data_IF_467552877873
#
_entry.id   IF_467552877873
#
_cell.length_a   1.000
_cell.length_b   1.000
_cell.length_c   1.000
_cell.angle_alpha   90.00
_cell.angle_beta   90.00
_cell.angle_gamma   90.00
#
_symmetry.space_group_name_H-M   'P 1'
#
loop_
_entity.id
_entity.type
_entity.pdbx_description
1 polymer ?
#
# COMPACT_ATOMS: atom_id res chain seq x y z
N UNK A 1 13.43 53.69 -7.47
CA UNK A 1 14.72 53.44 -6.68
C UNK A 1 14.68 52.39 -5.66
N UNK A 2 15.04 51.59 -5.26
CA UNK A 2 15.19 50.42 -5.09
C UNK A 2 15.34 50.61 -3.03
N UNK A 3 14.42 49.63 -2.32
CA UNK A 3 14.55 49.38 -1.31
C UNK A 3 14.89 48.19 -1.06
N UNK A 4 15.99 47.46 -0.38
CA UNK A 4 16.80 46.26 -0.20
C UNK A 4 15.98 45.43 1.08
N UNK A 5 15.85 44.23 1.09
CA UNK A 5 15.46 43.31 2.24
C UNK A 5 16.81 42.72 2.96
N UNK A 6 16.60 43.10 3.89
CA UNK A 6 17.62 42.27 5.11
C UNK A 6 17.08 40.97 5.34
N UNK A 7 18.18 39.67 5.61
CA UNK A 7 17.69 38.77 5.76
C UNK A 7 18.03 38.37 7.33
N UNK A 8 17.06 37.99 7.60
CA UNK A 8 17.07 37.34 9.16
C UNK A 8 17.85 36.17 9.45
N UNK A 9 18.84 36.14 10.28
CA UNK A 9 19.41 35.05 10.69
C UNK A 9 18.99 33.85 11.72
N UNK A 10 18.36 32.84 11.27
CA UNK A 10 18.12 31.66 12.29
C UNK A 10 19.34 31.59 12.73
N UNK A 11 19.54 31.26 14.28
CA UNK A 11 20.75 31.24 15.12
C UNK A 11 20.21 29.82 15.63
N UNK A 12 20.83 28.19 14.70
CA UNK A 12 20.57 27.08 15.69
C UNK A 12 21.02 27.15 16.66
N UNK A 13 20.68 26.84 17.70
CA UNK A 13 21.12 26.30 19.27
C UNK A 13 20.52 24.89 19.29
N UNK A 14 22.64 24.38 19.64
CA UNK A 14 22.70 22.83 19.37
C UNK A 14 22.37 22.70 20.80
N UNK A 15 21.04 21.80 21.15
CA UNK A 15 20.66 21.32 22.57
C UNK A 15 21.87 20.20 22.59
N UNK A 16 22.57 19.90 24.12
CA UNK A 16 23.69 18.30 23.87
C UNK A 16 22.32 17.47 24.68
N UNK A 17 22.93 15.86 24.18
CA UNK A 17 22.03 14.85 24.67
C UNK A 17 23.07 14.65 25.81
N UNK A 18 22.52 14.33 26.77
CA UNK A 18 22.55 14.17 28.24
C UNK A 18 23.48 12.01 28.13
N UNK A 19 24.73 12.16 28.06
CA UNK A 19 25.29 10.95 28.33
C UNK A 19 25.00 10.21 29.63
N UNK A 20 24.19 9.15 29.25
CA UNK A 20 24.34 8.11 30.57
C UNK A 20 25.16 7.74 31.00
N UNK A 21 25.32 7.68 32.16
CA UNK A 21 26.06 6.73 33.17
C UNK A 21 26.01 5.69 33.86
N UNK A 22 26.85 4.34 33.67
CA UNK A 22 26.15 3.30 34.34
C UNK A 22 26.68 3.15 35.93
N UNK A 23 25.22 3.16 36.43
CA UNK A 23 25.62 2.48 37.72
C UNK A 23 25.38 0.71 38.19
N UNK A 24 26.05 0.05 38.83
CA UNK A 24 26.32 -0.90 38.99
C UNK A 24 25.11 -1.94 39.86
N UNK A 25 25.78 -3.39 39.22
CA UNK A 25 24.38 -4.41 39.85
C UNK A 25 25.51 -5.64 40.20
N UNK A 26 25.95 -5.65 41.25
CA UNK A 26 26.25 -6.98 41.97
C UNK A 26 25.90 -7.75 42.65
N UNK A 27 26.04 -8.93 42.59
CA UNK A 27 25.52 -10.34 43.12
C UNK A 27 25.66 -11.37 42.82
N UNK A 28 26.45 -12.05 41.97
CA UNK A 28 27.20 -13.06 42.91
C UNK A 28 26.19 -14.60 42.03
N UNK A 29 26.86 -15.74 41.43
CA UNK A 29 28.04 -16.69 42.39
C UNK A 29 28.45 -17.71 41.05
N UNK A 30 29.77 -17.62 41.36
CA UNK A 30 30.95 -18.71 40.84
C UNK A 30 30.50 -19.13 39.43
N UNK A 31 32.58 -19.12 38.92
CA UNK A 31 32.85 -19.91 37.21
C UNK A 31 34.07 -19.39 36.90
N UNK A 32 34.94 -19.97 37.92
CA UNK A 32 36.78 -19.81 37.67
C UNK A 32 36.94 -20.05 35.88
N UNK A 33 37.94 -19.28 35.44
CA UNK A 33 39.28 -19.51 34.76
C UNK A 33 39.75 -18.00 34.49
N UNK A 34 40.81 -17.93 35.05
CA UNK A 34 41.90 -16.67 34.76
C UNK A 34 42.51 -17.33 33.17
N UNK A 35 42.55 -15.89 32.11
CA UNK A 35 44.32 -15.74 31.96
C UNK A 35 44.33 -14.17 31.30
N UNK A 36 44.80 -13.41 32.12
CA UNK A 36 45.17 -12.10 32.14
C UNK A 36 46.43 -12.02 30.42
N UNK A 37 46.24 -10.78 29.81
CA UNK A 37 47.58 -9.78 30.17
C UNK A 37 47.68 -8.95 28.69
N UNK A 38 47.20 -7.40 29.33
CA UNK A 38 48.19 -6.27 28.85
C UNK A 38 48.84 -6.21 27.18
N UNK A 39 47.54 -5.39 26.64
CA UNK A 39 48.81 -3.57 26.48
C UNK A 39 49.31 -3.41 25.40
N UNK A 40 48.92 -3.04 24.46
CA UNK A 40 49.60 -1.76 24.48
C UNK A 40 49.30 -0.55 23.14
N UNK A 41 49.15 0.88 23.59
CA UNK A 41 48.53 2.00 23.24
C UNK A 41 49.79 2.45 21.67
N UNK A 42 49.04 3.33 20.65
CA UNK A 42 49.62 4.64 20.46
C UNK A 42 49.86 4.45 18.88
N UNK A 43 49.26 5.86 18.72
CA UNK A 43 49.96 6.30 17.37
C UNK A 43 49.48 6.72 16.59
N UNK A 44 48.88 7.60 15.86
CA UNK A 44 48.38 7.68 14.69
C UNK A 44 50.07 8.46 13.91
N UNK A 45 49.80 8.15 12.29
CA UNK A 45 50.18 9.16 11.54
C UNK A 45 50.40 8.71 9.91
N UNK A 46 49.52 9.39 9.21
CA UNK A 46 49.29 9.68 7.60
C UNK A 46 50.40 9.18 6.70
N UNK A 47 50.09 9.06 5.64
CA UNK A 47 50.63 9.49 4.17
C UNK A 47 51.41 8.86 3.62
N UNK A 48 50.95 8.59 2.30
CA UNK A 48 50.92 9.16 1.02
C UNK A 48 52.44 8.02 0.45
N UNK A 49 52.59 7.25 -0.58
CA UNK A 49 53.68 7.34 -1.63
C UNK A 49 53.18 5.86 -2.39
N UNK A 50 52.80 6.16 -3.83
CA UNK A 50 52.36 5.15 -4.72
C UNK A 50 53.88 4.06 -5.70
N UNK A 51 54.19 3.54 -5.73
CA UNK A 51 54.64 2.62 -7.02
C UNK A 51 56.14 1.91 -7.07
N UNK A 52 56.15 0.66 -7.23
CA UNK A 52 57.95 0.26 -7.60
C UNK A 52 58.18 -0.72 -6.59
N UNK A 53 57.90 -2.09 -6.84
CA UNK A 53 59.29 -2.67 -7.03
C UNK A 53 58.44 -4.35 -7.58
N UNK A 54 59.15 -4.43 -8.88
CA UNK A 54 58.92 -5.90 -10.00
C UNK A 54 60.15 -6.30 -9.60
N UNK A 55 59.96 -7.82 -10.04
CA UNK A 55 61.36 -8.78 -10.14
C UNK A 55 61.23 -9.53 -9.06
N UNK A 56 60.68 -11.23 -9.27
CA UNK A 56 61.77 -11.82 -9.49
C UNK A 56 60.62 -13.39 -9.90
N UNK A 57 60.74 -14.09 -10.85
CA UNK A 57 60.28 -15.25 -11.66
C UNK A 57 61.20 -15.98 -12.32
N UNK A 58 61.61 -16.90 -12.42
CA UNK A 58 61.49 -17.74 -13.90
C UNK A 58 62.97 -18.87 -12.81
N UNK A 59 62.04 -20.25 -13.04
CA UNK A 59 62.65 -20.98 -13.74
C UNK A 59 61.93 -22.70 -13.28
N UNK A 60 61.47 -23.65 -14.16
CA UNK A 60 60.60 -24.65 -13.76
C UNK A 60 60.15 -25.48 -13.27
N UNK A 61 58.80 -26.26 -13.75
CA UNK A 61 58.68 -27.07 -15.13
C UNK A 61 57.18 -27.68 -14.47
N UNK A 62 56.34 -28.47 -15.13
CA UNK A 62 55.67 -28.13 -16.41
C UNK A 62 54.21 -27.97 -16.14
N UNK A 63 53.64 -27.98 -17.55
CA UNK A 63 52.07 -27.85 -17.99
C UNK A 63 51.15 -28.79 -17.72
N UNK A 64 50.44 -29.39 -16.70
CA UNK A 64 49.28 -29.95 -16.92
C UNK A 64 47.76 -28.66 -16.86
N UNK A 65 46.95 -28.99 -17.97
CA UNK A 65 45.59 -27.86 -18.33
C UNK A 65 44.76 -28.39 -17.00
N UNK A 66 44.64 -27.33 -15.83
CA UNK A 66 43.30 -27.41 -15.55
C UNK A 66 43.70 -25.72 -14.37
N UNK A 67 44.10 -24.75 -15.02
CA UNK A 67 44.14 -23.64 -13.99
C UNK A 67 44.13 -22.16 -14.60
N UNK A 68 43.46 -21.91 -15.91
CA UNK A 68 43.25 -20.72 -16.33
C UNK A 68 41.80 -20.25 -16.93
N UNK A 69 40.98 -20.63 -15.74
CA UNK A 69 39.13 -20.27 -16.39
C UNK A 69 38.94 -19.60 -15.13
N UNK A 70 39.51 -18.64 -14.54
CA UNK A 70 38.79 -17.95 -12.86
C UNK A 70 39.66 -16.66 -13.26
N UNK A 71 39.50 -15.72 -14.49
CA UNK A 71 39.32 -14.08 -14.52
C UNK A 71 39.15 -13.67 -15.99
N UNK A 72 37.87 -14.05 -16.44
CA UNK A 72 37.47 -13.25 -17.56
C UNK A 72 36.10 -12.92 -17.21
N UNK A 73 35.93 -11.51 -16.80
CA UNK A 73 35.09 -10.72 -17.68
C UNK A 73 33.73 -11.50 -17.08
N UNK A 74 32.82 -11.36 -16.17
CA UNK A 74 31.21 -10.75 -15.96
C UNK A 74 30.61 -10.20 -17.29
N UNK A 75 30.90 -10.42 -18.74
CA UNK A 75 30.55 -9.57 -19.25
C UNK A 75 28.81 -10.23 -19.55
N UNK A 76 27.75 -9.84 -19.29
CA UNK A 76 26.50 -10.25 -19.73
C UNK A 76 26.69 -10.67 -21.11
N UNK A 77 26.44 -12.03 -21.60
CA UNK A 77 26.51 -11.87 -22.67
C UNK A 77 24.97 -11.56 -22.77
N UNK A 78 24.69 -10.29 -23.90
CA UNK A 78 23.59 -10.29 -24.62
C UNK A 78 22.93 -11.72 -24.92
N UNK A 79 21.68 -12.17 -24.63
CA UNK A 79 21.48 -12.90 -25.85
C UNK A 79 21.12 -11.70 -26.85
N UNK A 80 20.98 -12.67 -28.01
CA UNK A 80 21.08 -12.07 -29.67
C UNK A 80 19.53 -10.79 -29.41
N UNK A 81 19.78 -10.39 -30.61
CA UNK A 81 19.23 -8.84 -30.22
C UNK A 81 17.54 -9.64 -31.10
N UNK A 82 16.77 -9.99 -29.81
CA UNK A 82 15.33 -9.96 -30.46
C UNK A 82 15.07 -8.68 -29.16
N UNK A 83 13.87 -7.88 -29.85
CA UNK A 83 13.27 -6.62 -29.05
C UNK A 83 12.83 -7.20 -27.26
N UNK A 84 13.40 -6.19 -26.65
CA UNK A 84 13.20 -6.11 -25.18
C UNK A 84 11.66 -6.79 -24.79
N UNK A 85 11.09 -7.76 -23.89
CA UNK A 85 10.08 -8.33 -24.14
C UNK A 85 9.04 -6.88 -23.22
N UNK A 86 7.28 -6.77 -23.86
CA UNK A 86 6.90 -6.06 -23.70
C UNK A 86 5.95 -6.52 -23.09
N UNK A 87 5.49 -5.39 -22.14
CA UNK A 87 4.31 -5.36 -21.23
C UNK A 87 3.15 -4.10 -21.80
N UNK A 88 2.00 -4.58 -22.02
CA UNK A 88 1.12 -3.46 -22.87
C UNK A 88 -0.29 -3.19 -21.66
N UNK A 89 -0.04 -1.99 -21.28
CA UNK A 89 -0.87 -1.71 -20.40
C UNK A 89 -2.22 -1.00 -20.53
N UNK A 90 -3.72 -1.58 -20.56
CA UNK A 90 -4.67 -0.70 -20.78
C UNK A 90 -5.46 -0.40 -19.68
N UNK A 91 -5.60 1.32 -19.22
CA UNK A 91 -6.16 1.64 -17.95
C UNK A 91 -7.23 2.21 -18.23
N UNK A 92 -8.12 1.87 -17.27
CA UNK A 92 -9.42 1.48 -17.18
C UNK A 92 -9.99 2.55 -15.86
N UNK A 93 -10.39 4.15 -16.06
CA UNK A 93 -10.21 4.80 -15.29
C UNK A 93 -8.99 5.63 -15.09
N UNK A 94 -9.15 6.79 -16.07
CA UNK A 94 -8.13 8.19 -15.89
C UNK A 94 -8.65 9.24 -15.18
N UNK A 95 -9.09 9.16 -14.40
CA UNK A 95 -8.89 9.60 -13.05
C UNK A 95 -8.00 10.15 -11.93
N UNK A 96 -8.24 10.95 -10.87
CA UNK A 96 -6.98 11.03 -10.02
C UNK A 96 -6.13 10.38 -9.87
N UNK A 97 -6.71 8.91 -9.48
CA UNK A 97 -4.90 7.69 -9.10
C UNK A 97 -4.74 7.51 -10.72
N UNK A 98 -5.52 7.20 -11.62
CA UNK A 98 -5.36 6.80 -12.68
C UNK A 98 -4.27 7.69 -13.51
N UNK A 99 -4.28 9.23 -13.62
CA UNK A 99 -3.55 10.29 -13.93
C UNK A 99 -2.48 10.09 -13.28
N UNK A 100 -2.12 10.06 -11.82
CA UNK A 100 -1.20 9.82 -11.34
C UNK A 100 0.11 8.62 -11.86
N UNK A 101 -0.80 7.36 -11.77
CA UNK A 101 -0.46 6.08 -11.96
C UNK A 101 0.52 6.16 -13.66
N UNK A 102 -0.60 6.76 -14.35
CA UNK A 102 0.81 7.50 -15.73
C UNK A 102 1.53 7.65 -15.77
N UNK A 103 2.14 8.92 -15.40
CA UNK A 103 2.89 9.61 -14.91
C UNK A 103 3.70 9.11 -13.76
N UNK A 104 3.38 8.19 -13.02
CA UNK A 104 4.37 7.36 -12.15
C UNK A 104 5.12 5.96 -13.64
N UNK A 105 4.04 5.56 -14.33
CA UNK A 105 4.71 4.47 -15.08
C UNK A 105 5.60 5.03 -16.41
N UNK A 106 4.86 6.26 -16.85
CA UNK A 106 6.19 7.54 -18.00
C UNK A 106 7.46 7.33 -17.23
N UNK A 107 7.04 8.04 -16.38
CA UNK A 107 8.58 8.48 -16.16
C UNK A 107 9.83 7.55 -15.37
N UNK A 108 8.99 6.54 -15.00
CA UNK A 108 9.98 4.95 -14.80
C UNK A 108 10.29 4.51 -15.69
N UNK A 109 9.63 4.51 -16.71
CA UNK A 109 9.79 3.38 -18.63
C UNK A 109 11.81 3.00 -18.63
N UNK A 110 11.92 4.60 -19.28
CA UNK A 110 13.43 4.33 -19.54
C UNK A 110 14.38 3.74 -18.63
N UNK A 111 13.95 3.64 -17.16
CA UNK A 111 14.53 3.23 -16.54
C UNK A 111 14.14 1.86 -16.01
N UNK A 112 13.41 1.38 -16.32
CA UNK A 112 12.80 0.12 -16.24
C UNK A 112 13.30 -1.07 -17.19
N UNK A 113 12.92 -0.25 -18.34
CA UNK A 113 13.62 -0.86 -19.58
C UNK A 113 15.43 -1.50 -19.47
N UNK A 114 16.19 -0.23 -18.80
CA UNK A 114 17.53 -0.29 -18.60
C UNK A 114 17.84 -1.26 -17.55
N UNK A 115 16.94 -1.30 -16.64
CA UNK A 115 16.95 -2.20 -15.27
C UNK A 115 16.81 -3.91 -15.54
N UNK A 116 15.40 -3.71 -16.04
CA UNK A 116 14.77 -5.37 -15.96
C UNK A 116 14.98 -6.01 -17.69
N UNK A 117 15.37 -5.33 -18.41
CA UNK A 117 15.33 -5.45 -19.76
C UNK A 117 13.55 -5.89 -20.55
N UNK A 118 12.44 -4.63 -20.26
CA UNK A 118 11.27 -5.13 -20.51
C UNK A 118 10.73 -3.62 -20.49
N UNK A 119 9.80 -3.44 -21.48
CA UNK A 119 9.53 -2.33 -22.39
C UNK A 119 8.43 -2.02 -21.43
N UNK A 120 7.81 -0.78 -21.34
CA UNK A 120 6.28 -0.85 -20.49
C UNK A 120 5.58 0.43 -21.69
N UNK A 121 4.45 0.01 -22.59
CA UNK A 121 3.83 0.72 -23.53
C UNK A 121 2.30 0.97 -22.77
N UNK A 122 2.10 1.69 -23.36
CA UNK A 122 0.13 2.10 -22.71
C UNK A 122 -0.37 2.14 -23.89
N UNK A 123 -1.24 0.75 -24.35
CA UNK A 123 -2.23 0.41 -24.98
C UNK A 123 -3.20 0.89 -25.74
N UNK A 124 -4.22 1.54 -24.23
CA UNK A 124 -5.40 2.04 -23.96
C UNK A 124 -5.82 2.46 -22.79
N UNK A 125 -6.22 3.93 -22.70
CA UNK A 125 -6.73 4.04 -21.82
C UNK A 125 -8.40 4.62 -22.11
N UNK A 126 -9.24 4.25 -20.75
CA UNK A 126 -10.69 4.55 -20.67
C UNK A 126 -11.50 5.69 -19.48
N UNK A 127 -12.14 6.37 -19.90
CA UNK A 127 -12.78 6.70 -19.00
C UNK A 127 -14.31 6.75 -18.84
N UNK A 128 -15.23 7.14 -18.33
CA UNK A 128 -16.20 6.58 -18.17
C UNK A 128 -17.14 6.40 -19.40
N UNK A 129 -17.53 7.28 -20.19
CA UNK A 129 -17.79 7.08 -21.52
C UNK A 129 -17.17 6.85 -22.57
N UNK A 130 -16.03 7.18 -23.06
CA UNK A 130 -15.08 7.40 -23.63
C UNK A 130 -13.69 6.52 -23.92
N UNK A 131 -13.10 5.81 -24.63
CA UNK A 131 -11.85 5.43 -24.67
C UNK A 131 -10.77 5.53 -25.63
N UNK A 132 -9.51 5.37 -25.74
CA UNK A 132 -8.81 5.57 -26.85
C UNK A 132 -8.02 4.28 -26.72
N UNK A 133 -7.96 4.00 -28.20
CA UNK A 133 -6.61 2.85 -28.57
C UNK A 133 -5.53 3.75 -28.85
N UNK A 134 -4.39 3.23 -28.28
CA UNK A 134 -3.06 3.91 -28.98
C UNK A 134 -2.03 3.03 -29.41
N UNK A 135 -1.70 3.58 -30.17
CA UNK A 135 -0.41 3.20 -31.08
C UNK A 135 1.28 2.75 -29.47
N UNK A 136 1.74 1.83 -30.49
CA UNK A 136 3.18 2.29 -29.68
C UNK A 136 4.13 3.38 -29.28
N UNK A 137 4.75 3.79 -28.49
CA UNK A 137 5.05 4.74 -27.76
C UNK A 137 4.24 5.88 -27.14
N UNK A 138 2.74 5.82 -26.99
CA UNK A 138 1.89 6.79 -26.65
C UNK A 138 2.19 7.16 -24.95
N UNK A 139 2.33 8.32 -24.27
CA UNK A 139 2.63 8.65 -23.35
C UNK A 139 1.24 9.51 -22.78
N UNK A 140 0.33 9.40 -22.84
CA UNK A 140 -0.82 10.22 -22.67
C UNK A 140 -2.14 9.85 -22.95
N UNK A 141 -2.66 10.43 -22.50
CA UNK A 141 -4.01 10.55 -23.38
C UNK A 141 -4.61 11.33 -24.15
N UNK A 142 -5.05 10.73 -25.37
CA UNK A 142 -5.29 11.45 -27.00
C UNK A 142 -6.55 11.64 -27.51
N UNK A 143 -7.01 12.87 -27.31
CA UNK A 143 -8.61 13.18 -27.12
C UNK A 143 -9.16 13.11 -28.56
N UNK A 144 -8.39 12.83 -29.28
CA UNK A 144 -8.34 12.81 -30.89
C UNK A 144 -8.60 11.50 -31.30
N UNK A 145 -8.60 10.61 -30.53
CA UNK A 145 -8.67 9.00 -30.34
C UNK A 145 -10.07 8.57 -29.88
N UNK A 146 -10.65 9.77 -29.86
CA UNK A 146 -11.65 8.92 -28.88
C UNK A 146 -12.82 8.45 -29.68
N UNK A 147 -13.00 7.20 -28.98
CA UNK A 147 -14.43 6.53 -29.33
C UNK A 147 -15.18 6.19 -27.92
N UNK A 148 -16.55 5.38 -28.26
CA UNK A 148 -17.54 5.12 -27.22
C UNK A 148 -16.63 3.90 -26.33
N UNK A 149 -16.90 4.09 -24.92
CA UNK A 149 -16.16 3.28 -23.82
C UNK A 149 -16.52 1.73 -23.93
N UNK A 150 -15.63 1.15 -24.38
CA UNK A 150 -16.07 -0.49 -24.86
C UNK A 150 -14.84 -1.28 -24.33
N UNK A 151 -15.02 -1.76 -22.97
CA UNK A 151 -14.27 -2.56 -21.86
C UNK A 151 -13.73 -4.19 -22.45
N UNK A 152 -15.03 -4.39 -23.47
CA UNK A 152 -14.33 -5.66 -24.06
C UNK A 152 -13.14 -5.38 -25.11
N UNK A 153 -13.78 -4.50 -26.17
CA UNK A 153 -12.72 -4.03 -27.20
C UNK A 153 -11.45 -3.48 -26.38
N UNK A 154 -11.61 -3.10 -25.27
CA UNK A 154 -10.24 -2.36 -24.74
C UNK A 154 -9.39 -3.61 -24.60
N UNK A 155 -9.94 -4.62 -23.70
CA UNK A 155 -9.28 -5.58 -23.20
C UNK A 155 -8.90 -6.59 -24.35
N UNK A 156 -9.62 -6.85 -25.14
CA UNK A 156 -9.12 -7.38 -26.27
C UNK A 156 -7.92 -7.14 -27.34
N UNK A 157 -7.65 -5.63 -27.37
CA UNK A 157 -6.82 -4.66 -28.03
C UNK A 157 -5.88 -4.86 -27.32
N UNK A 158 -5.11 -4.57 -25.81
CA UNK A 158 -4.04 -5.08 -25.11
C UNK A 158 -4.15 -6.35 -25.04
N UNK A 159 -4.77 -7.53 -25.11
CA UNK A 159 -4.24 -9.06 -25.42
C UNK A 159 -4.21 -9.01 -26.67
N UNK A 160 -4.43 -8.94 -28.04
CA UNK A 160 -3.78 -8.51 -29.32
C UNK A 160 -2.79 -8.36 -29.58
N UNK A 161 -1.90 -7.09 -28.51
CA UNK A 161 -0.98 -6.13 -28.93
C UNK A 161 -0.03 -7.00 -28.08
N UNK A 162 -0.29 -7.86 -27.16
CA UNK A 162 0.62 -8.44 -26.47
C UNK A 162 1.08 -10.15 -27.11
N UNK A 163 -0.11 -10.46 -27.64
CA UNK A 163 0.28 -11.39 -28.67
C UNK A 163 0.88 -10.97 -29.89
N UNK A 164 1.03 -10.02 -30.40
CA UNK A 164 1.25 -9.92 -31.62
C UNK A 164 3.07 -9.54 -31.45
N UNK A 165 3.45 -8.61 -30.58
CA UNK A 165 5.03 -8.66 -29.63
C UNK A 165 5.28 -9.92 -29.04
N UNK A 166 4.77 -10.66 -28.90
CA UNK A 166 5.25 -12.17 -27.62
C UNK A 166 5.54 -11.64 -26.71
N UNK A 167 4.72 -10.25 -25.88
CA UNK A 167 4.75 -9.67 -24.26
C UNK A 167 3.63 -10.39 -23.68
N UNK A 168 3.35 -9.58 -22.74
CA UNK A 168 1.82 -9.60 -21.96
C UNK A 168 1.00 -8.22 -21.97
N UNK A 169 0.08 -8.66 -21.46
CA UNK A 169 -1.36 -7.96 -21.40
C UNK A 169 -1.23 -8.03 -20.03
N UNK A 170 -1.12 -6.63 -19.38
CA UNK A 170 -1.95 -5.91 -17.91
C UNK A 170 -2.82 -5.01 -18.35
N UNK A 171 -4.45 -4.88 -17.26
CA UNK A 171 -4.76 -3.89 -17.63
C UNK A 171 -5.21 -3.56 -16.42
N UNK A 172 -5.32 -2.25 -15.75
CA UNK A 172 -5.61 -1.60 -14.63
C UNK A 172 -6.89 -0.67 -14.40
N UNK A 173 -7.83 -1.30 -13.35
CA UNK A 173 -8.66 -0.72 -13.34
C UNK A 173 -8.67 0.17 -12.19
N UNK A 174 -8.52 1.23 -12.72
CA UNK A 174 -8.77 2.74 -10.98
C UNK A 174 -9.58 3.17 -11.07
N UNK A 175 -11.40 2.25 -11.21
CA UNK A 175 -12.53 2.95 -11.29
C UNK A 175 -12.96 2.66 -9.48
N UNK A 176 -14.14 2.99 -9.46
CA UNK A 176 -14.72 2.40 -8.09
C UNK A 176 -16.13 1.77 -8.37
N UNK A 177 -16.21 1.45 -9.68
CA UNK A 177 -17.94 0.93 -10.15
C UNK A 177 -17.70 -0.27 -9.92
N UNK A 178 -18.63 -1.30 -10.41
CA UNK A 178 -18.99 -2.85 -10.53
C UNK A 178 -18.63 -2.87 -12.09
N UNK A 179 -19.20 -1.90 -13.33
CA UNK A 179 -18.92 -2.17 -14.51
C UNK A 179 -17.55 -2.54 -14.86
N UNK A 180 -16.36 -2.33 -14.61
CA UNK A 180 -15.39 -3.21 -14.91
C UNK A 180 -14.78 -3.93 -14.08
N UNK A 181 -15.52 -4.36 -13.16
CA UNK A 181 -15.49 -5.52 -12.21
C UNK A 181 -16.38 -6.88 -12.56
N UNK A 182 -17.14 -6.46 -13.52
CA UNK A 182 -18.13 -7.84 -14.73
C UNK A 182 -17.40 -8.30 -15.35
N UNK A 183 -16.46 -7.52 -16.35
CA UNK A 183 -15.54 -8.15 -17.35
C UNK A 183 -14.16 -8.68 -16.81
N UNK A 184 -13.62 -8.60 -15.39
CA UNK A 184 -12.51 -9.37 -15.32
C UNK A 184 -12.53 -10.66 -15.36
N UNK A 185 -13.24 -11.44 -15.42
CA UNK A 185 -13.55 -12.79 -15.60
C UNK A 185 -12.69 -13.27 -16.95
N UNK A 186 -13.44 -12.59 -18.29
CA UNK A 186 -13.05 -12.28 -19.55
C UNK A 186 -11.82 -12.02 -19.90
N UNK A 187 -11.12 -11.17 -19.08
CA UNK A 187 -9.75 -10.53 -19.46
C UNK A 187 -8.81 -11.71 -18.50
N UNK A 188 -8.82 -12.17 -17.34
CA UNK A 188 -8.08 -12.93 -17.30
C UNK A 188 -8.20 -14.67 -18.14
N UNK A 189 -9.51 -14.87 -18.48
CA UNK A 189 -9.66 -16.18 -19.52
C UNK A 189 -8.85 -16.03 -20.75
N UNK A 190 -9.02 -14.36 -20.92
CA UNK A 190 -7.92 -14.19 -22.56
C UNK A 190 -6.85 -13.84 -21.88
N UNK A 191 -6.20 -14.25 -21.03
CA UNK A 191 -4.55 -14.31 -20.55
C UNK A 191 -3.87 -12.88 -20.01
N UNK A 192 -4.78 -11.71 -19.55
CA UNK A 192 -4.60 -10.41 -19.50
C UNK A 192 -4.46 -10.18 -17.85
N UNK A 193 -3.02 -10.12 -17.24
CA UNK A 193 -2.93 -10.08 -15.87
C UNK A 193 -4.12 -8.99 -15.82
N UNK A 194 -5.03 -8.56 -14.12
CA UNK A 194 -5.53 -7.54 -13.79
C UNK A 194 -4.88 -6.75 -12.88
N UNK A 195 -4.95 -5.30 -12.55
CA UNK A 195 -4.72 -4.92 -11.77
C UNK A 195 -5.51 -3.57 -11.15
N UNK A 196 -5.98 -3.75 -9.70
CA UNK A 196 -6.81 -2.31 -9.13
C UNK A 196 -6.60 -2.31 -7.69
N UNK A 197 -7.07 -0.66 -7.65
CA UNK A 197 -7.51 -0.25 -6.02
C UNK A 197 -8.86 -0.52 -6.45
N UNK A 198 -9.83 -1.09 -7.17
CA UNK A 198 -11.00 -1.08 -7.03
C UNK A 198 -11.85 -2.13 -6.41
N UNK A 199 -12.14 -2.01 -4.86
CA UNK A 199 -12.56 -2.79 -3.97
C UNK A 199 -13.75 -3.46 -3.88
N UNK A 200 -14.61 -3.19 -5.03
CA UNK A 200 -15.91 -3.87 -5.47
C UNK A 200 -15.17 -5.35 -6.47
N UNK A 201 -14.56 -5.11 -6.88
CA UNK A 201 -14.34 -7.05 -7.23
C UNK A 201 -14.33 -7.70 -6.17
N UNK A 202 -13.30 -7.66 -4.89
CA UNK A 202 -13.09 -8.26 -3.64
C UNK A 202 -14.22 -8.30 -2.75
N UNK A 203 -15.04 -7.34 -3.29
CA UNK A 203 -16.10 -6.96 -2.16
C UNK A 203 -17.49 -6.94 -1.96
N UNK A 204 -17.74 -7.03 -3.88
CA UNK A 204 -19.26 -7.28 -4.23
C UNK A 204 -19.56 -9.14 -3.85
N UNK A 205 -20.58 -9.02 -4.65
CA UNK A 205 -21.07 -10.33 -5.05
C UNK A 205 -20.22 -11.65 -4.91
N UNK A 206 -20.04 -12.40 -3.62
CA UNK A 206 -19.37 -13.68 -4.03
C UNK A 206 -18.83 -14.47 -4.85
N UNK A 207 -20.23 -15.10 -5.68
CA UNK A 207 -19.88 -15.88 -6.83
C UNK A 207 -19.27 -14.75 -8.15
N UNK A 208 -19.09 -13.82 -7.83
CA UNK A 208 -18.24 -12.74 -9.21
C UNK A 208 -16.78 -12.90 -8.63
N UNK A 209 -16.45 -12.97 -7.44
CA UNK A 209 -15.10 -12.61 -7.06
C UNK A 209 -14.09 -14.01 -7.07
N UNK A 210 -15.73 -15.34 -6.57
CA UNK A 210 -15.28 -16.47 -6.76
C UNK A 210 -14.16 -16.70 -8.24
N UNK A 211 -15.56 -16.46 -9.52
CA UNK A 211 -15.26 -16.60 -11.10
C UNK A 211 -13.87 -15.58 -11.45
N UNK A 212 -13.53 -14.67 -11.02
CA UNK A 212 -12.12 -14.00 -10.84
C UNK A 212 -11.16 -14.49 -10.43
N UNK A 213 -11.31 -15.39 -9.38
CA UNK A 213 -10.36 -16.52 -8.61
C UNK A 213 -9.59 -17.93 -9.29
N UNK A 214 -11.04 -17.97 -9.95
CA UNK A 214 -10.97 -19.02 -10.70
C UNK A 214 -10.52 -18.88 -12.01
N UNK A 215 -10.64 -17.91 -12.71
CA UNK A 215 -10.28 -17.55 -13.78
C UNK A 215 -8.99 -17.35 -14.05
N UNK A 216 -8.45 -16.32 -12.89
CA UNK A 216 -6.86 -16.57 -12.85
C UNK A 216 -6.08 -17.68 -12.46
N UNK A 217 -6.54 -18.63 -11.94
CA UNK A 217 -6.09 -19.77 -11.45
C UNK A 217 -5.90 -20.65 -12.65
N UNK A 218 -7.28 -21.07 -13.80
CA UNK A 218 -7.02 -21.26 -14.99
C UNK A 218 -6.18 -21.24 -16.07
N UNK A 219 -5.78 -19.64 -15.82
CA UNK A 219 -4.97 -19.38 -17.07
C UNK A 219 -3.43 -19.04 -16.79
N UNK A 220 -3.62 -18.53 -15.39
CA UNK A 220 -2.35 -18.26 -14.92
C UNK A 220 -1.93 -16.77 -14.80
N UNK A 221 -3.05 -16.14 -15.21
CA UNK A 221 -3.08 -14.79 -15.30
C UNK A 221 -3.03 -14.28 -14.05
N UNK A 222 -3.23 -12.93 -13.60
CA UNK A 222 -3.03 -12.72 -12.04
C UNK A 222 -4.28 -11.29 -11.76
N UNK A 223 -4.83 -11.78 -10.81
CA UNK A 223 -5.56 -10.77 -10.05
C UNK A 223 -5.01 -10.26 -9.16
N UNK A 224 -4.36 -9.34 -9.11
CA UNK A 224 -3.66 -8.08 -8.40
C UNK A 224 -4.43 -6.59 -7.56
N UNK A 225 -4.55 -6.83 -6.68
CA UNK A 225 -5.52 -5.84 -5.70
C UNK A 225 -4.76 -4.85 -4.52
N UNK A 226 -3.50 -5.11 -4.39
CA UNK A 226 -2.64 -4.31 -3.30
C UNK A 226 -3.27 -3.40 -3.17
N UNK A 227 -3.56 -2.11 -3.79
CA UNK A 227 -4.39 -0.99 -3.08
C UNK A 227 -5.49 -0.94 -3.09
N UNK A 228 -6.47 -2.11 -3.04
CA UNK A 228 -7.91 -2.36 -2.13
C UNK A 228 -7.70 -1.50 -1.06
N UNK A 229 -6.81 -2.46 0.11
CA UNK A 229 -6.79 -2.34 1.58
C UNK A 229 -4.79 -1.58 1.78
N UNK A 230 -5.26 -0.61 2.61
CA UNK A 230 -4.11 0.47 2.61
C UNK A 230 -3.18 0.85 1.64
N UNK A 231 -3.47 1.24 0.58
CA UNK A 231 -3.82 2.26 -0.62
C UNK A 231 -2.17 1.67 -1.27
N UNK A 232 -0.98 2.37 -0.76
CA UNK A 232 0.24 1.72 -1.06
C UNK A 232 0.80 0.95 -0.09
N UNK A 233 0.40 1.04 0.80
CA UNK A 233 1.02 0.19 2.25
C UNK A 233 0.79 -1.22 1.93
N UNK A 234 1.88 -2.43 2.02
CA UNK A 234 2.15 -3.52 1.71
C UNK A 234 1.20 -4.38 2.63
N UNK A 235 -0.22 -4.88 2.10
CA UNK A 235 -1.16 -5.41 3.64
C UNK A 235 -1.46 -6.55 2.70
N UNK A 236 -1.77 -7.02 1.48
CA UNK A 236 -2.20 -8.11 0.93
C UNK A 236 -0.88 -8.92 0.68
N UNK A 237 0.21 -8.26 0.04
CA UNK A 237 1.10 -8.51 -0.31
C UNK A 237 2.09 -9.70 0.86
N UNK A 238 1.99 -9.28 1.79
CA UNK A 238 2.96 -9.79 3.08
C UNK A 238 1.70 -11.25 3.48
N UNK A 239 0.42 -10.79 3.38
CA UNK A 239 -1.05 -11.72 4.08
C UNK A 239 -0.64 -12.81 3.24
N UNK A 240 -0.01 -12.90 2.16
CA UNK A 240 -0.26 -13.71 0.71
C UNK A 240 0.96 -14.33 0.87
N UNK A 241 1.82 -13.61 1.02
CA UNK A 241 3.43 -14.86 1.55
C UNK A 241 3.09 -15.67 2.35
N UNK A 242 2.31 -15.17 3.49
CA UNK A 242 1.97 -15.85 4.58
C UNK A 242 1.59 -17.27 4.33
N UNK A 243 0.56 -16.98 3.86
CA UNK A 243 -0.22 -18.24 3.39
C UNK A 243 0.08 -18.93 2.64
N UNK A 244 0.86 -18.37 1.48
CA UNK A 244 1.34 -19.71 1.07
C UNK A 244 2.47 -20.02 0.83
N UNK A 245 3.39 -19.60 2.09
CA UNK A 245 4.30 -20.49 2.79
C UNK A 245 3.97 -21.42 3.94
N UNK A 246 2.65 -21.35 3.71
CA UNK A 246 1.66 -22.26 4.68
C UNK A 246 1.67 -21.65 6.21
N UNK A 247 1.89 -20.23 6.57
CA UNK A 247 1.18 -20.09 7.99
C UNK A 247 -0.12 -20.08 8.19
N UNK A 248 -0.50 -20.15 9.27
CA UNK A 248 -1.58 -20.32 9.73
C UNK A 248 -2.38 -19.14 10.13
N UNK A 249 -3.40 -18.39 9.67
CA UNK A 249 -3.28 -16.81 9.99
C UNK A 249 -4.33 -16.82 11.31
N UNK A 250 -4.46 -16.87 12.24
CA UNK A 250 -5.55 -16.28 13.22
C UNK A 250 -6.45 -15.23 13.32
N UNK A 251 -6.17 -14.64 13.33
CA UNK A 251 -6.87 -13.21 12.63
C UNK A 251 -6.42 -11.76 12.52
N UNK A 252 -6.91 -10.94 12.07
CA UNK A 252 -6.71 -9.38 11.19
C UNK A 252 -7.15 -8.69 11.87
N UNK A 253 -6.23 -7.64 12.36
CA UNK A 253 -7.10 -6.21 12.81
C UNK A 253 -6.46 -4.91 12.21
N UNK A 254 -7.52 -4.06 11.83
CA UNK A 254 -6.44 -3.00 11.66
C UNK A 254 -7.23 -1.53 11.41
N UNK A 255 -6.93 -0.35 11.31
CA UNK A 255 -7.33 0.76 11.24
C UNK A 255 -7.27 1.30 9.62
N UNK A 256 -8.36 1.00 8.63
CA UNK A 256 -8.31 1.16 7.55
C UNK A 256 -9.00 2.45 6.92
N UNK A 257 -9.46 3.04 7.67
CA UNK A 257 -10.12 4.50 7.04
C UNK A 257 -9.01 6.08 7.95
N UNK A 258 -8.53 6.27 6.36
CA UNK A 258 -7.58 7.59 7.15
C UNK A 258 -8.21 8.95 7.56
N UNK A 259 -9.71 8.80 7.31
CA UNK A 259 -10.70 10.44 8.00
C UNK A 259 -10.79 9.54 9.28
N UNK A 260 -10.90 8.61 9.74
CA UNK A 260 -11.41 7.80 10.92
C UNK A 260 -10.09 7.91 11.97
N UNK A 261 -8.94 7.26 11.24
CA UNK A 261 -7.55 7.48 12.09
C UNK A 261 -7.54 9.30 12.46
N UNK A 262 -7.72 9.80 11.46
CA UNK A 262 -7.37 11.56 11.88
C UNK A 262 -8.59 11.78 13.22
N UNK A 263 -9.72 11.68 12.85
CA UNK A 263 -10.97 12.12 14.10
C UNK A 263 -10.12 11.55 15.30
N UNK A 264 -10.01 10.28 15.56
CA UNK A 264 -9.70 9.50 16.57
C UNK A 264 -8.50 9.41 17.02
N UNK A 265 -7.51 9.90 16.30
CA UNK A 265 -6.20 10.67 16.80
C UNK A 265 -5.78 11.96 17.48
N UNK A 266 -7.20 13.11 16.64
CA UNK A 266 -7.16 14.15 17.18
C UNK A 266 -7.88 14.44 17.94
N UNK A 267 -9.20 14.24 18.31
CA UNK A 267 -10.40 14.02 19.51
C UNK A 267 -9.52 13.77 20.73
N UNK A 268 -9.76 14.32 21.78
CA UNK A 268 -8.99 14.63 22.61
C UNK A 268 -10.26 15.13 24.10
N UNK A 269 -10.16 14.91 25.31
CA UNK A 269 -11.17 15.11 26.20
C UNK A 269 -11.39 16.50 26.19
N UNK A 270 -11.98 17.43 26.23
CA UNK A 270 -12.76 18.78 26.42
C UNK A 270 -12.88 19.22 24.97
N UNK A 271 -12.62 18.58 23.91
CA UNK A 271 -13.00 18.79 22.72
C UNK A 271 -13.88 18.19 22.11
N UNK A 272 -15.43 18.37 21.70
CA UNK A 272 -16.46 18.10 20.99
C UNK A 272 -15.90 17.34 19.78
N UNK A 273 -17.19 16.13 19.51
CA UNK A 273 -16.86 14.88 18.33
C UNK A 273 -17.26 15.90 17.41
N UNK A 274 -18.43 16.11 16.99
CA UNK A 274 -18.95 16.90 16.11
C UNK A 274 -17.54 18.50 15.59
N UNK A 275 -16.75 19.33 16.13
CA UNK A 275 -16.13 20.18 15.93
C UNK A 275 -14.78 19.20 15.39
N UNK A 276 -14.34 18.20 15.72
CA UNK A 276 -13.72 17.27 15.36
C UNK A 276 -13.70 17.01 13.78
N UNK A 277 -15.08 16.55 13.80
CA UNK A 277 -15.45 15.62 12.24
C UNK A 277 -15.49 17.06 11.45
N UNK A 278 -15.97 18.19 11.79
CA UNK A 278 -16.33 20.13 11.19
C UNK A 278 -14.60 20.37 10.71
N UNK A 279 -13.65 20.08 11.63
CA UNK A 279 -12.21 20.48 10.99
C UNK A 279 -11.67 19.62 10.07
N UNK A 280 -12.12 18.10 10.36
CA UNK A 280 -11.90 16.98 9.06
C UNK A 280 -12.58 17.49 8.10
N UNK A 281 -13.76 18.02 7.65
CA UNK A 281 -14.18 18.57 6.68
C UNK A 281 -13.35 19.21 6.31
N UNK A 282 -13.30 20.93 6.72
CA UNK A 282 -12.49 21.70 6.43
C UNK A 282 -11.12 21.78 5.97
N UNK A 283 -10.55 20.91 6.42
CA UNK A 283 -9.23 20.50 5.61
C UNK A 283 -9.30 19.67 4.61
N UNK A 284 -10.22 18.99 4.10
CA UNK A 284 -10.84 18.12 3.00
C UNK A 284 -10.01 16.54 3.07
N UNK A 285 -10.42 16.05 4.73
CA UNK A 285 -10.02 14.81 4.60
C UNK A 285 -10.96 13.86 4.79
N UNK A 286 -12.72 14.51 4.85
CA UNK A 286 -13.82 13.63 4.69
C UNK A 286 -14.40 13.79 3.40
N UNK A 287 -15.38 12.96 2.65
CA UNK A 287 -16.08 12.98 2.17
C UNK A 287 -16.86 14.24 1.99
N UNK A 288 -17.07 14.87 0.74
CA UNK A 288 -18.53 16.17 1.09
C UNK A 288 -19.43 16.25 1.79
N UNK A 289 -20.19 14.46 1.92
CA UNK A 289 -21.04 14.29 2.99
C UNK A 289 -20.14 13.23 4.13
N UNK A 290 -19.98 13.82 5.52
CA UNK A 290 -18.87 12.87 6.14
C UNK A 290 -19.80 11.76 6.88
N UNK A 291 -21.30 11.63 6.29
CA UNK A 291 -21.82 10.02 6.58
C UNK A 291 -20.98 8.77 5.86
N UNK A 292 -20.46 8.94 4.47
CA UNK A 292 -19.44 8.11 3.96
C UNK A 292 -18.26 7.88 4.90
N UNK A 293 -17.89 8.53 5.76
CA UNK A 293 -16.79 7.93 6.14
C UNK A 293 -17.31 7.26 7.32
N UNK A 294 -18.00 7.90 8.49
CA UNK A 294 -18.47 7.64 9.73
C UNK A 294 -19.51 6.39 9.43
N UNK A 295 -20.28 6.37 8.37
CA UNK A 295 -21.13 5.20 8.49
C UNK A 295 -19.66 3.86 8.09
N UNK A 296 -18.58 3.89 7.76
CA UNK A 296 -17.41 2.48 8.03
C UNK A 296 -17.59 1.56 6.63
N UNK A 297 -19.00 2.17 5.63
CA UNK A 297 -18.64 0.81 4.69
C UNK A 297 -17.48 0.61 3.94
N UNK A 298 -16.59 1.82 3.41
CA UNK A 298 -15.07 2.04 3.11
C UNK A 298 -15.00 0.67 4.12
N UNK A 299 -14.54 1.02 5.30
CA UNK A 299 -14.06 -0.15 5.87
C UNK A 299 -14.45 -1.13 6.15
N UNK A 300 -15.70 -1.64 5.91
CA UNK A 300 -16.61 -2.81 5.85
C UNK A 300 -15.97 -3.84 4.66
N UNK A 301 -16.01 -2.76 3.05
CA UNK A 301 -15.20 -3.32 2.06
C UNK A 301 -14.24 -4.34 2.14
N UNK A 302 -13.00 -3.25 2.81
CA UNK A 302 -11.59 -3.92 3.13
C UNK A 302 -11.21 -4.49 3.96
N UNK A 303 -12.07 -5.20 5.04
CA UNK A 303 -12.47 -5.95 5.87
C UNK A 303 -13.15 -7.48 5.13
N UNK A 304 -14.20 -7.29 4.16
CA UNK A 304 -14.52 -8.60 3.06
C UNK A 304 -13.34 -8.94 2.65
N UNK A 305 -12.43 -7.93 2.04
CA UNK A 305 -10.76 -8.49 0.90
C UNK A 305 -9.96 -9.29 1.93
N UNK A 306 -10.52 -8.83 3.02
CA UNK A 306 -9.09 -9.49 3.94
C UNK A 306 -9.68 -10.82 4.56
N UNK A 307 -11.04 -10.29 4.60
CA UNK A 307 -11.65 -11.99 5.21
C UNK A 307 -11.58 -13.23 4.34
N UNK A 308 -12.04 -12.48 2.92
CA UNK A 308 -11.78 -13.91 1.43
C UNK A 308 -10.51 -13.79 1.43
N UNK A 309 -9.46 -13.57 1.51
CA UNK A 309 -8.21 -13.43 1.43
C UNK A 309 -7.50 -14.20 1.92
N UNK A 310 -7.91 -14.51 3.66
CA UNK A 310 -7.60 -15.52 4.74
C UNK A 310 -8.34 -17.23 4.40
N UNK A 311 -9.09 -17.33 3.32
CA UNK A 311 -10.09 -18.32 3.03
C UNK A 311 -11.99 -18.44 3.59
N UNK A 312 -12.05 -17.28 3.97
CA UNK A 312 -13.29 -17.08 4.94
C UNK A 312 -14.43 -16.80 3.16
N UNK A 313 -15.67 -17.82 3.28
CA UNK A 313 -16.66 -17.29 2.18
C UNK A 313 -17.67 -16.83 2.99
N UNK A 314 -17.89 -15.14 2.73
CA UNK A 314 -18.46 -14.13 3.20
C UNK A 314 -19.07 -13.14 2.00
N UNK A 315 -19.99 -12.43 2.55
CA UNK A 315 -20.51 -12.04 1.77
C UNK A 315 -20.57 -10.18 2.31
N UNK A 316 -20.66 -9.02 1.86
CA UNK A 316 -20.78 -7.44 2.41
C UNK A 316 -21.49 -7.86 3.62
N UNK A 317 -22.66 -8.26 3.72
CA UNK A 317 -23.77 -7.86 4.74
C UNK A 317 -23.31 -8.95 6.12
N UNK A 318 -22.68 -9.63 5.77
CA UNK A 318 -22.53 -10.46 6.52
C UNK A 318 -21.13 -9.97 7.58
N UNK A 319 -20.26 -8.52 7.35
CA UNK A 319 -19.32 -8.10 8.21
C UNK A 319 -20.45 -6.96 8.93
N UNK A 320 -20.50 -6.81 10.09
CA UNK A 320 -21.55 -6.14 10.87
C UNK A 320 -21.11 -4.98 10.81
N UNK A 321 -21.11 -3.93 10.71
CA UNK A 321 -20.83 -2.60 11.06
C UNK A 321 -21.37 -1.38 12.15
N UNK A 322 -20.86 -1.31 12.95
CA UNK A 322 -21.08 -0.56 14.28
C UNK A 322 -20.91 1.29 13.87
N UNK A 323 -21.80 1.61 12.51
CA UNK A 323 -21.73 2.98 12.62
C UNK A 323 -21.63 4.29 13.35
N UNK A 324 -21.13 5.18 12.88
CA UNK A 324 -20.77 6.38 14.02
C UNK A 324 -21.44 7.77 13.88
N UNK A 325 -22.87 7.35 12.53
CA UNK A 325 -23.83 7.93 12.03
C UNK A 325 -24.56 7.34 13.33
N UNK A 326 -25.03 8.33 13.80
CA UNK A 326 -26.55 8.43 14.83
C UNK A 326 -27.65 7.47 14.06
N UNK A 327 -29.15 6.64 14.52
CA UNK A 327 -29.77 6.56 13.61
C UNK A 327 -30.46 7.08 13.08
N UNK A 328 -30.83 8.32 13.74
CA UNK A 328 -31.87 9.29 13.37
C UNK A 328 -31.27 10.38 12.15
N UNK A 329 -30.12 10.40 12.14
CA UNK A 329 -29.12 10.84 10.82
C UNK A 329 -28.28 10.26 9.55
N UNK A 330 -28.74 8.71 9.68
CA UNK A 330 -28.74 7.69 8.67
C UNK A 330 -29.43 8.23 7.40
N UNK A 331 -30.64 8.64 7.32
CA UNK A 331 -31.29 8.78 6.47
C UNK A 331 -31.84 10.61 6.21
N UNK A 332 -31.48 11.04 7.03
CA UNK A 332 -31.82 12.50 7.79
C UNK A 332 -31.57 13.31 6.43
N UNK A 333 -32.29 13.83 5.75
CA UNK A 333 -32.12 15.00 4.85
C UNK A 333 -32.22 16.48 5.42
N UNK A 334 -31.26 17.21 4.94
CA UNK A 334 -31.36 19.30 5.18
C UNK A 334 -32.62 19.81 4.94
N UNK A 335 -32.90 20.97 5.91
CA UNK A 335 -33.87 21.92 5.63
C UNK A 335 -33.49 22.14 3.97
N UNK A 336 -34.44 22.78 3.40
CA UNK A 336 -34.41 22.77 2.01
C UNK A 336 -33.10 24.34 1.91
N UNK A 337 -32.37 24.21 0.73
CA UNK A 337 -31.74 25.14 0.80
C UNK A 337 -29.96 24.85 1.22
N UNK A 338 -29.84 23.97 2.41
CA UNK A 338 -28.62 23.84 2.93
C UNK A 338 -27.91 22.83 2.64
N UNK A 339 -26.51 22.91 2.50
CA UNK A 339 -24.93 21.74 1.94
C UNK A 339 -25.45 20.58 2.75
N UNK A 340 -26.20 19.38 2.39
CA UNK A 340 -26.07 17.82 3.07
C UNK A 340 -25.36 17.64 4.30
N UNK A 341 -24.27 17.89 3.58
CA UNK A 341 -23.13 17.82 4.61
C UNK A 341 -22.64 18.70 5.59
N UNK A 342 -23.02 19.62 5.41
CA UNK A 342 -22.56 21.30 6.24
C UNK A 342 -23.85 20.72 7.68
N UNK A 343 -25.28 21.00 7.15
CA UNK A 343 -26.05 20.31 8.23
C UNK A 343 -25.77 19.30 8.76
N UNK A 344 -25.26 18.16 8.07
CA UNK A 344 -25.42 17.21 9.06
C UNK A 344 -24.66 17.27 9.98
N UNK A 345 -23.57 18.27 10.14
CA UNK A 345 -22.03 18.40 11.25
C UNK A 345 -22.56 19.18 12.24
N UNK A 346 -23.93 20.28 11.40
CA UNK A 346 -24.56 21.01 13.22
C UNK A 346 -25.67 20.40 13.50
N UNK A 347 -26.10 19.12 12.90
CA UNK A 347 -27.08 18.32 13.61
C UNK A 347 -26.27 17.40 14.50
N UNK A 348 -25.06 16.72 14.39
CA UNK A 348 -24.58 16.05 14.43
C UNK A 348 -24.01 16.58 16.46
N UNK A 349 -23.99 17.86 16.45
CA UNK A 349 -23.68 18.04 18.21
C UNK A 349 -24.62 17.81 19.02
N UNK A 350 -26.32 17.39 18.06
CA UNK A 350 -26.93 16.69 19.54
C UNK A 350 -26.38 15.74 20.36
N UNK A 351 -25.78 14.82 19.53
CA UNK A 351 -24.76 13.29 20.03
C UNK A 351 -23.52 13.92 20.39
N UNK A 352 -22.91 14.87 20.75
CA UNK A 352 -21.29 14.30 21.63
C UNK A 352 -21.67 14.48 22.83
N UNK A 353 -22.57 14.15 23.63
CA UNK A 353 -22.98 14.10 24.92
C UNK A 353 -22.52 12.22 25.32
N UNK A 354 -22.97 11.56 24.48
CA UNK A 354 -22.76 10.24 23.99
C UNK A 354 -21.08 10.01 23.56
N UNK A 355 -20.81 10.63 22.83
CA UNK A 355 -19.76 10.55 22.45
C UNK A 355 -18.61 10.51 23.14
N UNK A 356 -18.62 12.25 24.28
CA UNK A 356 -17.87 12.20 25.29
C UNK A 356 -17.81 11.39 26.42
N UNK A 357 -19.26 10.86 26.68
CA UNK A 357 -19.23 9.40 27.59
C UNK A 357 -18.11 8.56 27.36
N UNK A 358 -18.40 7.84 26.38
CA UNK A 358 -17.33 7.08 25.49
C UNK A 358 -15.48 7.12 25.30
N UNK A 359 -15.42 8.22 25.61
CA UNK A 359 -14.25 9.10 25.56
C UNK A 359 -13.44 8.82 26.84
N UNK A 360 -15.09 9.77 27.73
CA UNK A 360 -14.18 9.55 29.08
C UNK A 360 -13.94 8.40 29.93
N UNK A 361 -14.84 7.11 29.71
CA UNK A 361 -14.63 6.21 29.77
C UNK A 361 -13.03 5.36 29.31
N UNK A 362 -13.09 5.66 28.36
CA UNK A 362 -11.83 5.30 27.62
C UNK A 362 -10.37 5.66 28.12
N UNK A 363 -10.65 6.83 28.73
CA UNK A 363 -9.48 7.36 29.64
C UNK A 363 -9.10 7.11 30.98
N UNK A 364 -10.38 7.16 31.34
CA UNK A 364 -10.42 6.36 32.85
C UNK A 364 -10.25 4.72 33.12
N UNK A 365 -9.79 4.15 31.94
CA UNK A 365 -9.17 2.66 31.55
C UNK A 365 -7.77 2.76 31.16
N UNK A 366 -7.07 4.18 30.95
CA UNK A 366 -6.02 4.12 30.26
C UNK A 366 -5.88 3.58 29.16
N UNK A 367 -7.15 3.87 28.19
CA UNK A 367 -6.96 3.29 26.84
C UNK A 367 -7.34 4.37 25.91
N UNK A 368 -7.54 3.99 24.53
CA UNK A 368 -7.78 5.13 23.22
C UNK A 368 -9.12 4.34 22.58
N UNK A 369 -9.31 5.43 22.13
CA UNK A 369 -10.84 4.64 20.76
C UNK A 369 -10.17 5.33 19.84
N UNK A 370 -10.72 3.83 18.62
CA UNK A 370 -9.84 3.29 17.20
C UNK A 370 -11.32 2.71 16.69
N UNK A 371 -11.57 3.31 15.72
CA UNK A 371 -12.28 2.16 14.58
C UNK A 371 -11.98 1.49 13.75
N UNK A 372 -12.29 0.48 13.84
CA UNK A 372 -11.31 -0.50 13.67
C UNK A 372 -12.37 -1.81 12.35
N UNK A 373 -11.38 -2.49 11.85
CA UNK A 373 -12.37 -3.83 11.31
C UNK A 373 -11.21 -4.81 11.85
N UNK A 374 -12.09 -5.85 11.75
CA UNK A 374 -11.30 -7.20 12.64
C UNK A 374 -11.90 -8.07 11.71
N UNK A 375 -10.90 -9.10 11.25
CA UNK A 375 -11.25 -10.75 10.76
C UNK A 375 -11.09 -11.60 12.06
N UNK A 376 -11.98 -12.74 12.53
CA UNK A 376 -11.66 -13.66 13.68
C UNK A 376 -11.62 -14.55 12.41
N UNK A 377 -10.67 -15.80 12.29
CA UNK A 377 -10.53 -16.88 11.57
C UNK A 377 -11.28 -17.82 12.05
N UNK A 378 -10.99 -18.18 13.31
CA UNK A 378 -11.44 -19.09 14.47
C UNK A 378 -13.14 -19.07 14.29
N UNK A 379 -13.50 -18.20 14.34
CA UNK A 379 -14.87 -17.46 14.79
C UNK A 379 -15.66 -17.88 13.40
N UNK A 380 -14.96 -17.38 12.39
CA UNK A 380 -15.29 -17.35 10.93
C UNK A 380 -15.47 -16.27 10.91
N UNK A 381 -15.50 -15.27 11.20
CA UNK A 381 -16.45 -13.70 11.73
C UNK A 381 -15.46 -12.81 11.36
N UNK A 382 -16.28 -11.81 10.93
CA UNK A 382 -15.20 -10.01 10.56
C UNK A 382 -16.43 -9.01 11.38
N UNK A 383 -16.19 -7.94 11.71
CA UNK A 383 -16.87 -6.86 11.78
C UNK A 383 -16.06 -5.28 12.04
N UNK A 384 -16.88 -4.37 11.61
CA UNK A 384 -16.69 -3.26 11.47
C UNK A 384 -16.96 -2.60 12.70
N UNK A 385 -16.09 -1.74 14.14
CA UNK A 385 -16.69 -0.85 15.03
C UNK A 385 -15.93 -0.10 15.69
N UNK A 386 -16.10 0.72 16.31
CA UNK A 386 -15.69 1.51 17.57
C UNK A 386 -14.71 0.78 18.71
N UNK A 387 -13.32 0.81 18.94
CA UNK A 387 -12.90 -0.68 19.75
C UNK A 387 -11.84 0.22 20.90
N UNK A 388 -11.47 -0.62 21.48
CA UNK A 388 -10.69 0.22 22.74
C UNK A 388 -9.32 -0.70 23.00
N UNK A 389 -8.46 0.33 23.24
CA UNK A 389 -7.02 -0.38 23.39
C UNK A 389 -6.13 0.09 24.42
N UNK A 390 -5.36 -0.18 24.92
CA UNK A 390 -4.75 0.19 25.71
C UNK A 390 -3.85 0.86 25.19
N UNK A 391 -3.07 2.44 25.85
CA UNK A 391 -2.25 2.94 25.12
C UNK A 391 -0.27 2.49 24.99
N UNK A 392 0.04 1.50 25.23
CA UNK A 392 0.77 0.60 24.46
C UNK A 392 0.58 0.13 23.44
N UNK A 393 -1.04 -0.31 23.35
CA UNK A 393 -1.09 -1.31 22.02
C UNK A 393 -0.73 -0.36 20.61
N UNK A 394 -0.38 -1.35 19.91
CA UNK A 394 0.31 -0.25 18.46
C UNK A 394 -0.56 0.32 17.84
N UNK A 395 -2.13 0.10 17.95
CA UNK A 395 -3.02 1.22 17.57
C UNK A 395 -2.91 2.68 18.20
N UNK A 396 -2.29 2.52 19.56
CA UNK A 396 -2.26 4.00 20.28
C UNK A 396 -1.35 4.73 19.71
N UNK A 397 -0.45 4.22 18.56
CA UNK A 397 0.94 5.07 18.30
C UNK A 397 0.37 5.66 16.85
N UNK A 398 -0.59 5.34 16.08
CA UNK A 398 -1.16 5.51 15.17
C UNK A 398 -0.97 7.24 14.88
N UNK A 399 -0.44 7.91 13.65
CA UNK A 399 -0.38 9.45 14.04
C UNK A 399 -1.26 9.88 12.80
N UNK A 400 -1.61 11.23 12.72
CA UNK A 400 -2.37 11.77 11.75
C UNK A 400 -3.47 10.75 11.27
N UNK A 401 -3.38 10.73 9.90
CA UNK A 401 -4.49 9.61 9.17
C UNK A 401 -3.60 7.98 8.44
N UNK A 402 -2.78 7.99 9.17
CA UNK A 402 -2.07 6.80 8.99
C UNK A 402 -3.35 5.55 9.15
N UNK A 403 -2.89 4.71 8.29
CA UNK A 403 -3.29 3.07 8.37
C UNK A 403 -2.64 2.10 9.19
N UNK A 404 -2.91 1.21 9.57
CA UNK A 404 -2.70 -0.10 10.31
C UNK A 404 -2.98 -1.09 9.92
N UNK A 405 -2.23 -2.01 10.10
CA UNK A 405 -2.85 -3.34 10.05
C UNK A 405 -1.77 -4.18 10.90
N UNK A 406 -2.62 -4.90 11.91
CA UNK A 406 -1.90 -6.02 12.86
C UNK A 406 -2.57 -7.74 11.99
N UNK A 407 -1.60 -8.70 12.12
CA UNK A 407 -2.06 -9.95 11.02
C UNK A 407 -1.29 -11.00 12.38
N UNK A 408 -2.22 -11.55 13.17
CA UNK A 408 -1.50 -12.24 14.13
C UNK A 408 -1.67 -13.84 13.54
N UNK A 409 -0.64 -14.96 13.90
CA UNK A 409 -0.78 -16.04 13.10
C UNK A 409 0.14 -16.75 14.03
N UNK A 410 0.09 -18.16 13.53
CA UNK A 410 0.90 -19.70 13.98
C UNK A 410 2.70 -19.02 14.64
N UNK A 411 2.60 -18.38 13.33
CA UNK A 411 4.24 -17.95 13.01
C UNK A 411 4.18 -16.16 14.26
N UNK A 412 3.47 -15.33 13.55
CA UNK A 412 3.55 -14.38 14.65
C UNK A 412 2.86 -14.26 15.59
N UNK A 413 3.29 -14.95 16.66
CA UNK A 413 2.79 -14.86 18.15
C UNK A 413 4.12 -14.84 19.47
N UNK A 414 4.20 -14.24 20.28
CA UNK A 414 2.53 -13.53 20.94
C UNK A 414 2.58 -12.05 20.29
N UNK A 415 3.21 -11.71 19.34
CA UNK A 415 3.52 -10.60 18.37
C UNK A 415 2.82 -10.31 17.33
N UNK A 416 2.31 -9.90 17.19
CA UNK A 416 1.50 -9.98 15.92
C UNK A 416 2.64 -8.87 14.37
N UNK A 417 2.63 -9.42 13.31
CA UNK A 417 3.18 -8.63 12.33
C UNK A 417 2.46 -7.31 12.01
N UNK A 418 3.17 -6.13 12.35
CA UNK A 418 2.58 -4.76 12.08
C UNK A 418 2.79 -3.98 10.61
N UNK A 419 1.93 -3.59 10.05
CA UNK A 419 2.32 -2.42 9.00
C UNK A 419 1.23 -1.20 9.04
N UNK A 420 2.27 -0.82 9.03
CA UNK A 420 1.75 0.91 9.04
C UNK A 420 2.16 2.02 8.27
N UNK A 421 1.30 3.02 7.89
CA UNK A 421 1.63 4.10 6.96
C UNK A 421 0.27 5.18 6.33
N UNK A 422 0.73 5.51 5.67
CA UNK A 422 -0.57 6.86 4.86
C UNK A 422 -1.19 5.45 4.23
N UNK A 423 -2.72 5.79 4.63
CA UNK A 423 -3.96 4.54 4.43
C UNK A 423 -4.16 5.09 2.93
N UNK A 424 -4.17 6.59 2.47
CA UNK A 424 -5.30 7.02 1.47
C UNK A 424 -3.95 8.16 0.91
N UNK A 425 -4.71 8.67 -0.53
CA UNK A 425 -4.36 9.53 -1.58
C UNK A 425 -3.65 9.32 -2.74
N UNK A 426 -3.88 9.95 -3.60
CA UNK A 426 -3.64 9.17 -5.20
C UNK A 426 -2.38 9.07 -5.63
N UNK A 427 -1.36 9.57 -5.29
CA UNK A 427 -0.03 9.53 -5.37
C UNK A 427 0.44 7.93 -4.78
N UNK A 428 0.02 7.92 -3.41
CA UNK A 428 0.17 6.22 -3.08
C UNK A 428 -0.66 5.49 -3.24
N UNK A 429 -2.09 5.62 -3.59
CA UNK A 429 -2.87 4.76 -4.19
C UNK A 429 -2.20 4.34 -5.28
N UNK A 430 -1.49 5.05 -6.20
CA UNK A 430 -1.08 5.31 -7.83
C UNK A 430 0.46 4.04 -7.64
N UNK A 431 1.19 3.74 -6.63
CA UNK A 431 2.49 3.42 -6.12
C UNK A 431 1.65 2.08 -5.68
N UNK A 432 1.28 2.29 -5.17
CA UNK A 432 0.77 0.40 -4.37
C UNK A 432 0.15 -0.17 -5.81
N UNK A 433 -0.48 0.08 -6.80
CA UNK A 433 -1.36 0.32 -7.50
C UNK A 433 -0.10 -0.32 -8.74
N UNK A 434 1.24 0.78 -9.24
CA UNK A 434 2.53 1.07 -10.03
C UNK A 434 3.45 -0.68 -9.19
N UNK A 435 3.48 -0.96 -8.14
CA UNK A 435 4.00 -1.92 -7.56
C UNK A 435 3.43 -3.32 -7.92
N UNK A 436 2.27 -3.69 -8.59
CA UNK A 436 1.45 -4.67 -9.06
C UNK A 436 1.70 -4.54 -9.78
N UNK A 437 1.82 -3.74 -11.21
CA UNK A 437 2.25 -3.50 -12.62
C UNK A 437 3.74 -4.09 -12.35
N UNK A 438 4.26 -3.77 -11.49
CA UNK A 438 6.39 -3.85 -11.15
C UNK A 438 6.29 -5.63 -11.13
N UNK A 439 5.34 -5.85 -10.63
CA UNK A 439 5.73 -7.85 -10.13
C UNK A 439 5.38 -8.07 -11.35
N UNK A 440 4.33 -7.64 -12.54
CA UNK A 440 4.00 -8.34 -13.90
C UNK A 440 5.51 -8.44 -14.81
N UNK A 441 5.93 -6.66 -14.54
CA UNK A 441 7.52 -7.02 -15.56
C UNK A 441 8.12 -7.80 -14.93
N UNK A 442 8.52 -7.84 -13.53
CA UNK A 442 9.67 -8.44 -13.21
C UNK A 442 9.14 -10.05 -13.05
N UNK A 443 8.53 -10.87 -13.48
CA UNK A 443 8.45 -12.09 -13.91
C UNK A 443 8.12 -12.19 -15.27
N UNK A 444 8.16 -11.07 -15.91
CA UNK A 444 9.15 -11.56 -17.35
C UNK A 444 10.53 -11.48 -17.83
N UNK A 445 11.45 -11.13 -17.20
CA UNK A 445 12.89 -11.66 -17.10
C UNK A 445 13.14 -12.89 -17.51
#
# INVERSE_FOLDING_TARGET
>A
MANMAAPCRLRFSTVPLPTRSPAPWSLGVKGRTSIDATSLRGGASRGVGAAACAAMLAACLPRTAAAQRCAARTSYTRCAAGDAPTLHVGLVGYGLVGQELMKQMVAAAPKLEEQIGVKLEIAAISKSKVMALLPPGSDGWDESKEEPADLEKLGKYVVDAAASSGGRAIIVDNTASDGPAEVYEAWLLAGADVATPNKRAGSGPFPRYEKIMAASQKTGARFLYEATVGAGLPVLGPLQALLRAGDEVESVEGIFSGTLSYIFNTWKPGVKFSDVVKEAKEKGFTEPDPRDDLGGTDVQRKVTILAREIGLTIELDDVPVKSLVPDKLQSWEPPSGKKLGDAFVEELTAYDDEMDALLQEAEAANEVLRFVGAVDVKAGKASVKLGRYPKDHPFASTQFADNICAVSSKWYTPRPLVVQGPGAGAAVTAAGVFSNVMEVMNGMR
#
